data_IF_328940137355
#
_entry.id   IF_328940137355
#
_cell.length_a   1.000
_cell.length_b   1.000
_cell.length_c   1.000
_cell.angle_alpha   90.00
_cell.angle_beta   90.00
_cell.angle_gamma   90.00
#
_symmetry.space_group_name_H-M   'P 1'
#
loop_
_entity.id
_entity.type
_entity.pdbx_description
1 polymer ?
#
# COMPACT_ATOMS: atom_id res chain seq x y z
N UNK A 1 -17.65 -8.33 -7.56
CA UNK A 1 -17.04 -7.99 -8.98
C UNK A 1 -15.92 -7.72 -8.64
N UNK A 2 -14.91 -8.44 -9.31
CA UNK A 2 -13.36 -7.94 -8.98
C UNK A 2 -13.32 -6.97 -9.87
N UNK A 3 -12.83 -5.87 -9.86
CA UNK A 3 -12.11 -5.16 -10.55
C UNK A 3 -11.49 -5.38 -11.06
N UNK A 4 -11.52 -5.23 -12.82
CA UNK A 4 -10.43 -5.68 -13.51
C UNK A 4 -9.13 -4.08 -13.80
N UNK A 5 -8.28 -4.89 -12.95
CA UNK A 5 -6.86 -3.71 -12.62
C UNK A 5 -6.70 -3.29 -14.48
N UNK A 6 -6.84 -2.22 -14.61
CA UNK A 6 -6.32 -1.86 -16.07
C UNK A 6 -5.29 -1.67 -15.81
N UNK A 7 -4.28 -1.21 -17.03
CA UNK A 7 -3.20 -1.52 -17.44
C UNK A 7 -2.44 0.16 -16.87
N UNK A 8 -2.81 0.99 -16.89
CA UNK A 8 -3.18 2.10 -15.39
C UNK A 8 -1.98 2.29 -14.37
N UNK A 9 -3.75 1.28 -13.84
CA UNK A 9 -3.96 0.71 -12.18
C UNK A 9 -1.96 0.35 -12.16
N UNK A 10 -2.06 -0.97 -12.97
CA UNK A 10 -0.54 -1.55 -12.65
C UNK A 10 0.50 -0.80 -13.04
N UNK A 11 0.17 0.74 -13.41
CA UNK A 11 1.62 1.27 -13.59
C UNK A 11 1.49 1.80 -12.76
N UNK A 12 0.74 2.30 -11.47
CA UNK A 12 0.79 3.22 -10.72
C UNK A 12 1.23 2.34 -9.35
N UNK A 13 0.67 1.25 -9.48
CA UNK A 13 0.52 0.28 -8.20
C UNK A 13 2.73 -0.35 -8.31
N UNK A 14 3.10 -0.40 -9.46
CA UNK A 14 4.55 -0.38 -9.67
C UNK A 14 5.61 0.90 -9.25
N UNK A 15 4.71 2.36 -9.44
CA UNK A 15 5.28 3.52 -8.74
C UNK A 15 5.36 3.49 -7.47
N UNK A 16 4.36 3.09 -6.75
CA UNK A 16 3.83 3.36 -5.61
C UNK A 16 5.01 1.86 -4.91
N UNK A 17 4.86 0.49 -5.07
CA UNK A 17 6.22 -0.09 -4.77
C UNK A 17 7.42 0.56 -4.62
N UNK A 18 8.20 0.83 -6.20
CA UNK A 18 9.32 1.91 -6.15
C UNK A 18 9.64 3.19 -5.00
N UNK A 19 8.59 3.89 -4.37
CA UNK A 19 8.37 4.80 -3.52
C UNK A 19 8.61 3.88 -2.23
N UNK A 20 7.70 2.95 -2.14
CA UNK A 20 8.01 2.09 -0.81
C UNK A 20 9.32 2.05 -0.27
N UNK A 21 9.75 1.28 -1.38
CA UNK A 21 11.62 1.05 -1.25
C UNK A 21 12.48 2.18 -0.94
N UNK A 22 12.14 2.47 -1.95
CA UNK A 22 13.09 4.68 -1.21
C UNK A 22 12.77 4.61 -0.12
N UNK A 23 11.46 5.26 0.74
CA UNK A 23 11.37 5.07 1.81
C UNK A 23 12.11 4.60 2.68
N UNK A 24 11.76 3.01 2.63
CA UNK A 24 12.69 2.13 3.21
C UNK A 24 14.22 2.37 3.28
N UNK A 25 14.64 2.48 2.30
CA UNK A 25 16.33 2.85 1.62
C UNK A 25 16.45 3.98 2.63
N UNK A 26 15.54 5.11 2.58
CA UNK A 26 16.10 6.17 3.21
C UNK A 26 15.65 6.32 4.80
N UNK A 27 15.63 5.24 5.37
CA UNK A 27 14.75 5.42 6.78
C UNK A 27 13.66 6.51 6.93
N UNK A 28 12.93 6.45 5.98
CA UNK A 28 11.80 7.79 5.96
C UNK A 28 10.72 6.55 5.86
N UNK A 29 10.37 5.48 5.91
CA UNK A 29 9.21 4.30 5.64
C UNK A 29 8.67 4.93 7.51
N UNK A 30 7.57 5.62 7.57
CA UNK A 30 6.78 5.86 8.56
C UNK A 30 5.89 5.65 8.37
N UNK A 31 4.45 5.56 9.58
CA UNK A 31 3.12 4.72 9.27
C UNK A 31 2.04 6.08 8.41
N UNK A 32 2.66 7.47 8.93
CA UNK A 32 1.89 8.24 7.67
C UNK A 32 2.17 7.77 6.27
N UNK A 33 3.35 7.80 5.74
CA UNK A 33 3.94 7.45 4.84
C UNK A 33 3.01 6.48 4.25
N UNK A 34 3.32 4.97 5.11
CA UNK A 34 2.48 4.11 4.89
C UNK A 34 0.56 4.28 4.24
N UNK A 35 0.45 5.37 5.65
CA UNK A 35 -1.23 5.44 5.45
C UNK A 35 -1.56 6.07 3.87
N UNK A 36 -0.81 7.17 3.50
CA UNK A 36 -0.61 7.58 2.15
C UNK A 36 -0.52 6.79 0.96
N UNK A 37 0.62 5.59 1.16
CA UNK A 37 0.50 4.66 0.07
C UNK A 37 -0.98 4.02 -0.44
N UNK A 38 -0.90 3.28 0.97
CA UNK A 38 -2.31 2.90 1.10
C UNK A 38 -3.77 3.64 0.43
N UNK A 39 -3.92 4.49 0.58
CA UNK A 39 -4.51 5.39 0.45
C UNK A 39 -4.78 5.41 -1.56
N UNK A 40 -3.51 5.62 -1.66
CA UNK A 40 -3.41 5.67 -3.46
C UNK A 40 -3.15 4.26 -3.88
N UNK A 41 -3.06 3.35 -3.51
CA UNK A 41 -2.71 2.07 -3.99
C UNK A 41 -4.65 1.59 -3.50
N UNK A 42 -5.12 1.96 -2.74
CA UNK A 42 -6.86 1.84 -2.64
C UNK A 42 -7.27 2.11 -3.86
N UNK A 43 -7.10 3.69 -4.21
CA UNK A 43 -7.38 4.71 -5.16
C UNK A 43 -7.43 4.23 -6.26
N UNK A 44 -6.04 3.75 -7.22
CA UNK A 44 -5.58 3.11 -7.88
C UNK A 44 -6.31 1.68 -8.34
N UNK A 45 -6.45 1.33 -7.12
CA UNK A 45 -6.68 -0.67 -7.71
C UNK A 45 -8.19 -1.07 -6.91
N UNK A 46 -9.24 0.36 -7.16
CA UNK A 46 -10.28 -0.15 -6.11
C UNK A 46 -10.50 -1.27 -6.01
N UNK A 47 -10.61 -2.50 -4.75
CA UNK A 47 -10.79 -3.84 -4.17
C UNK A 47 -9.88 -4.60 -5.03
N UNK A 48 -8.77 -3.90 -5.12
CA UNK A 48 -7.68 -5.14 -5.49
C UNK A 48 -7.31 -5.71 -4.11
N UNK A 49 -7.32 -7.32 -3.74
CA UNK A 49 -6.88 -7.23 -2.84
C UNK A 49 -5.75 -7.52 -2.71
N UNK A 50 -5.05 -7.92 -3.63
CA UNK A 50 -3.59 -8.27 -4.01
C UNK A 50 -2.67 -6.73 -3.73
N UNK A 51 -3.40 -5.91 -3.88
CA UNK A 51 -2.76 -4.53 -3.48
C UNK A 51 -2.54 -4.58 -1.92
N UNK A 52 -3.24 -4.45 -0.85
CA UNK A 52 -3.91 -4.41 0.16
C UNK A 52 -2.84 -5.90 0.70
N UNK A 53 -3.06 -6.90 0.39
CA UNK A 53 -2.13 -7.96 0.93
C UNK A 53 -0.37 -7.69 0.25
N UNK A 54 -0.31 -7.04 -0.25
CA UNK A 54 0.79 -6.56 -1.02
C UNK A 54 1.41 -5.20 0.32
N UNK A 55 0.78 -4.68 0.63
CA UNK A 55 1.05 -3.68 1.21
C UNK A 55 0.98 -4.12 3.11
N UNK A 56 0.26 -4.72 2.81
CA UNK A 56 0.31 -5.62 4.85
C UNK A 56 1.41 -6.26 4.88
N UNK A 57 2.12 -6.80 4.37
CA UNK A 57 3.27 -7.74 4.24
C UNK A 57 4.86 -6.17 4.33
N UNK A 58 4.50 -5.28 3.40
CA UNK A 58 5.25 -4.51 3.67
C UNK A 58 5.46 -3.47 4.73
N UNK A 59 4.10 -3.28 5.41
CA UNK A 59 4.06 -2.84 6.82
C UNK A 59 5.34 -3.39 7.85
N UNK A 60 5.65 -2.28 8.71
CA UNK A 60 6.27 -2.44 10.04
C UNK A 60 5.34 -3.41 10.68
N UNK A 61 5.84 -4.47 11.17
CA UNK A 61 5.53 -5.30 12.10
C UNK A 61 5.12 -4.43 13.51
N UNK A 62 5.74 -3.23 13.84
CA UNK A 62 5.17 -2.91 14.80
C UNK A 62 3.84 -1.49 14.57
N UNK A 63 3.40 -1.44 13.71
CA UNK A 63 2.22 -0.98 12.62
C UNK A 63 1.00 -1.93 13.00
N UNK A 64 1.23 -2.93 12.77
CA UNK A 64 0.34 -4.47 12.19
C UNK A 64 -0.70 -4.36 13.47
N UNK A 65 -0.77 -3.45 14.57
CA UNK A 65 -1.97 -3.76 15.43
C UNK A 65 -2.75 -2.24 15.54
N UNK A 66 -2.07 -1.31 15.16
CA UNK A 66 -2.65 -0.03 15.21
C UNK A 66 -3.11 -0.22 13.37
N UNK A 67 -2.69 -0.95 12.66
CA UNK A 67 -3.74 -0.92 11.33
C UNK A 67 -4.98 -1.98 11.74
N UNK A 68 -4.65 -2.86 12.19
CA UNK A 68 -6.02 -4.43 12.62
C UNK A 68 -7.04 -3.12 13.03
N UNK A 69 -6.52 -2.08 14.27
CA UNK A 69 -7.62 -1.28 14.65
C UNK A 69 -8.70 -0.22 13.77
N UNK A 70 -7.52 -0.06 13.12
CA UNK A 70 -8.18 1.13 12.23
C UNK A 70 -9.10 0.31 10.94
N UNK A 71 -9.23 -0.67 11.26
CA UNK A 71 -9.80 -1.44 10.13
C UNK A 71 -11.18 -2.27 10.12
N UNK A 72 -11.69 -2.05 11.79
CA UNK A 72 -13.30 -2.47 12.27
C UNK A 72 -13.20 -1.35 13.02
#
# INVERSE_FOLDING_TARGET
MAATLTKIDWVRMRQLAAEVEQLKASGRWTLTEYRRINREAVAAGGDAPGARDWLLQEADPAWRDQLVQAVL
#
